data_IF_081636094095
#
_entry.id   IF_081636094095
#
_cell.length_a   1.000
_cell.length_b   1.000
_cell.length_c   1.000
_cell.angle_alpha   90.00
_cell.angle_beta   90.00
_cell.angle_gamma   90.00
#
_symmetry.space_group_name_H-M   'P 1'
#
loop_
_entity.id
_entity.type
_entity.pdbx_description
1 polymer ?
#
# COMPACT_ATOMS: atom_id res chain seq x y z
N UNK A 1 -17.55 37.13 9.17
CA UNK A 1 -17.62 35.49 9.50
C UNK A 1 -18.60 34.98 8.77
N UNK A 2 -19.65 35.18 8.00
CA UNK A 2 -20.31 34.32 7.18
C UNK A 2 -19.15 33.91 5.90
N UNK A 3 -18.55 34.72 5.38
CA UNK A 3 -17.91 34.21 3.51
C UNK A 3 -16.71 33.37 4.10
N UNK A 4 -16.21 33.56 5.47
CA UNK A 4 -14.81 32.59 5.46
C UNK A 4 -15.56 31.10 6.07
N UNK A 5 -16.69 30.99 6.78
CA UNK A 5 -17.39 29.76 7.01
C UNK A 5 -17.16 28.98 5.78
N UNK A 6 -18.59 29.60 4.90
CA UNK A 6 -18.53 29.40 3.83
C UNK A 6 -17.64 28.82 3.01
N UNK A 7 -16.42 29.47 3.12
CA UNK A 7 -15.19 29.19 2.59
C UNK A 7 -14.71 27.90 2.16
N UNK A 8 -14.68 27.56 3.84
CA UNK A 8 -14.15 26.58 4.53
C UNK A 8 -15.26 25.41 4.35
N UNK A 9 -16.17 25.59 4.55
CA UNK A 9 -16.78 24.36 4.49
C UNK A 9 -16.74 24.42 3.04
N UNK A 10 -17.27 24.92 1.57
CA UNK A 10 -16.80 24.39 0.47
C UNK A 10 -15.72 23.75 0.05
N UNK A 11 -14.50 24.03 0.47
CA UNK A 11 -12.88 23.69 -0.02
C UNK A 11 -13.41 22.47 0.78
N UNK A 12 -13.24 22.21 1.93
CA UNK A 12 -13.81 20.74 2.86
C UNK A 12 -14.57 19.50 2.21
N UNK A 13 -15.68 20.38 2.01
CA UNK A 13 -16.05 19.28 1.16
C UNK A 13 -15.96 19.09 0.09
N UNK A 14 -15.14 19.78 -1.34
CA UNK A 14 -14.71 19.25 -2.40
C UNK A 14 -13.71 18.53 -2.08
N UNK A 15 -12.53 18.88 -1.13
CA UNK A 15 -11.55 17.53 -0.96
C UNK A 15 -11.99 16.42 -0.21
N UNK A 16 -12.50 16.67 0.66
CA UNK A 16 -13.45 15.21 1.23
C UNK A 16 -13.74 14.27 0.34
N UNK A 17 -14.91 14.93 -0.56
CA UNK A 17 -15.84 14.53 -1.82
C UNK A 17 -14.57 13.42 -2.26
N UNK A 18 -13.33 14.59 -2.41
CA UNK A 18 -12.46 13.71 -4.09
C UNK A 18 -11.74 12.72 -3.15
N UNK A 19 -11.29 12.78 -2.02
CA UNK A 19 -10.76 11.71 -1.20
C UNK A 19 -11.88 10.46 -0.63
N UNK A 20 -12.62 10.64 -0.67
CA UNK A 20 -13.73 9.51 -0.69
C UNK A 20 -13.54 8.92 -2.32
N UNK A 21 -13.63 9.54 -3.07
CA UNK A 21 -13.60 9.01 -4.69
C UNK A 21 -12.21 8.43 -4.50
N UNK A 22 -11.28 8.90 -4.07
CA UNK A 22 -9.67 8.31 -4.42
C UNK A 22 -10.05 6.73 -3.62
N UNK A 23 -10.49 6.51 -2.45
CA UNK A 23 -10.62 5.79 -1.45
C UNK A 23 -11.52 4.38 -2.22
N UNK A 24 -13.01 4.46 -2.88
CA UNK A 24 -13.40 4.05 -3.73
C UNK A 24 -12.61 3.39 -4.83
N UNK A 25 -12.20 4.38 -5.51
CA UNK A 25 -10.82 3.66 -6.56
C UNK A 25 -9.88 2.58 -5.67
N UNK A 26 -9.36 3.33 -4.81
CA UNK A 26 -8.19 2.35 -4.31
C UNK A 26 -8.63 0.65 -3.77
N UNK A 27 -10.23 0.59 -3.30
CA UNK A 27 -10.91 -0.28 -2.59
C UNK A 27 -11.01 -1.13 -4.29
N UNK A 28 -11.57 -0.79 -5.00
CA UNK A 28 -11.85 -1.60 -6.37
C UNK A 28 -10.76 -1.93 -7.56
N UNK A 29 -9.73 -1.00 -7.55
CA UNK A 29 -8.66 -1.36 -8.63
C UNK A 29 -7.75 -2.19 -7.49
N UNK A 30 -7.11 -1.46 -6.42
CA UNK A 30 -6.02 -1.86 -5.84
C UNK A 30 -6.08 -3.48 -5.06
N UNK A 31 -7.19 -4.27 -5.49
CA UNK A 31 -7.33 -5.46 -4.44
C UNK A 31 -6.96 -6.37 -5.24
N UNK A 32 -5.40 -7.30 -5.27
CA UNK A 32 -4.63 -7.90 -5.83
C UNK A 32 -5.34 -9.39 -5.11
N UNK A 33 -5.70 -9.51 -4.41
CA UNK A 33 -6.40 -10.89 -3.32
C UNK A 33 -4.90 -11.28 -2.79
N UNK A 34 -5.24 -13.00 -2.31
CA UNK A 34 -4.18 -13.77 -1.57
C UNK A 34 -3.20 -14.28 -2.49
N UNK A 35 -2.17 -13.83 -2.09
CA UNK A 35 -0.62 -14.06 -3.46
C UNK A 35 -0.34 -15.30 -2.22
N UNK A 36 0.72 -16.35 -3.16
CA UNK A 36 0.85 -17.53 -2.52
C UNK A 36 1.84 -16.86 -2.77
N UNK A 37 3.59 -16.32 -2.06
CA UNK A 37 4.84 -16.58 -2.17
C UNK A 37 5.49 -18.01 -1.82
N UNK A 38 6.35 -18.23 -2.82
CA UNK A 38 6.90 -19.85 -2.40
C UNK A 38 8.59 -19.60 -2.40
N UNK A 39 8.98 -19.97 -0.86
CA UNK A 39 10.53 -19.24 -0.91
C UNK A 39 11.06 -20.85 -0.42
N UNK A 40 12.02 -20.60 -1.87
CA UNK A 40 13.27 -22.08 -2.18
C UNK A 40 12.43 -23.16 -2.60
N UNK A 41 11.84 -22.82 -3.24
CA UNK A 41 11.07 -24.34 -4.38
C UNK A 41 10.22 -25.07 -3.32
N UNK A 42 9.41 -24.51 -2.33
CA UNK A 42 8.59 -25.47 -1.40
C UNK A 42 9.19 -25.52 -0.05
N UNK A 43 10.61 -24.96 0.34
CA UNK A 43 11.52 -25.30 2.08
C UNK A 43 9.93 -24.43 2.61
N UNK A 44 9.60 -22.62 2.00
CA UNK A 44 8.68 -22.34 3.03
C UNK A 44 7.54 -21.54 2.05
N UNK A 45 6.31 -22.18 2.40
CA UNK A 45 5.21 -21.22 1.46
C UNK A 45 4.32 -20.60 2.11
N UNK A 46 3.97 -19.04 1.73
CA UNK A 46 3.49 -18.20 2.82
C UNK A 46 2.63 -17.48 2.06
N UNK A 47 1.14 -17.64 2.38
CA UNK A 47 0.34 -16.68 1.67
C UNK A 47 0.26 -15.54 2.02
N UNK A 48 0.10 -14.40 1.89
CA UNK A 48 0.02 -13.09 1.98
C UNK A 48 -1.18 -11.98 1.29
N UNK A 49 -1.36 -11.17 1.49
CA UNK A 49 -2.25 -9.92 0.88
C UNK A 49 -1.15 -9.42 0.04
N UNK A 50 -1.98 -9.66 -1.62
CA UNK A 50 -1.35 -8.92 -2.51
C UNK A 50 -1.29 -7.15 -2.07
N UNK A 51 -0.35 -6.13 -2.93
CA UNK A 51 -0.70 -5.12 -3.04
C UNK A 51 0.87 -4.70 -2.28
N UNK A 52 1.68 -4.97 -1.01
CA UNK A 52 2.91 -4.81 -1.06
C UNK A 52 3.77 -5.18 -1.91
N UNK A 53 5.43 -4.27 -1.32
CA UNK A 53 6.32 -4.77 -2.76
C UNK A 53 7.12 -6.08 -1.53
N UNK A 54 7.29 -7.19 -2.12
CA UNK A 54 7.51 -8.55 -2.00
C UNK A 54 8.51 -8.65 -1.11
N UNK A 55 9.66 -7.46 -0.58
CA UNK A 55 10.49 -7.32 0.18
C UNK A 55 9.33 -6.92 1.82
N UNK A 56 8.45 -5.81 1.66
CA UNK A 56 7.62 -5.85 2.93
C UNK A 56 6.91 -6.84 2.94
N UNK A 57 6.44 -7.59 2.00
CA UNK A 57 5.48 -8.96 2.52
C UNK A 57 6.29 -10.04 3.25
N UNK A 58 7.46 -10.34 2.91
CA UNK A 58 8.60 -11.21 3.27
C UNK A 58 8.59 -10.57 4.61
N UNK A 59 9.41 -9.21 5.12
CA UNK A 59 9.44 -8.74 6.48
C UNK A 59 8.27 -8.88 7.69
N UNK A 60 6.99 -8.52 7.03
CA UNK A 60 6.06 -8.99 7.28
C UNK A 60 6.21 -10.37 8.19
N UNK A 61 6.22 -11.49 7.26
CA UNK A 61 6.71 -12.91 7.81
C UNK A 61 7.93 -13.42 8.41
N UNK A 62 8.74 -12.34 8.97
CA UNK A 62 9.74 -12.49 9.79
C UNK A 62 10.85 -13.18 8.96
N UNK A 63 11.00 -12.63 7.43
CA UNK A 63 12.18 -12.71 6.58
C UNK A 63 12.79 -12.12 5.77
N UNK A 64 13.82 -11.40 6.38
CA UNK A 64 14.47 -10.19 6.82
C UNK A 64 15.69 -10.73 5.64
N UNK A 65 15.77 -9.15 4.67
CA UNK A 65 16.62 -9.77 3.28
C UNK A 65 17.45 -8.36 3.35
N UNK A 66 18.95 -8.53 3.49
CA UNK A 66 19.26 -6.84 3.72
C UNK A 66 19.24 -5.75 2.79
N UNK A 67 18.70 -5.14 3.22
CA UNK A 67 17.89 -3.75 1.97
C UNK A 67 18.31 -2.19 2.57
N UNK A 68 19.35 -1.53 2.29
CA UNK A 68 19.62 -0.47 2.20
C UNK A 68 18.75 0.33 1.89
N UNK A 69 17.92 0.03 0.63
CA UNK A 69 17.08 0.84 -0.01
C UNK A 69 15.40 1.30 0.52
N UNK A 70 15.31 0.55 1.29
CA UNK A 70 13.84 0.51 2.14
C UNK A 70 12.34 -0.02 0.96
N UNK A 71 13.29 -1.02 0.04
CA UNK A 71 12.32 -1.39 -0.78
C UNK A 71 12.44 -0.77 -2.39
N UNK A 72 12.94 0.20 -2.26
CA UNK A 72 12.44 0.73 -3.16
C UNK A 72 13.81 0.46 -4.84
N UNK A 73 14.25 -0.65 -4.38
CA UNK A 73 15.54 -1.68 -5.48
C UNK A 73 16.67 -0.66 -6.35
N UNK A 74 17.10 0.47 -5.75
CA UNK A 74 18.24 1.26 -5.86
C UNK A 74 19.20 0.72 -5.42
N UNK A 75 19.41 0.00 -4.15
CA UNK A 75 20.17 -0.66 -3.72
C UNK A 75 21.52 -1.53 -4.19
N UNK A 76 20.91 -2.37 -4.78
CA UNK A 76 20.98 -3.91 -5.38
C UNK A 76 21.19 -5.05 -4.49
N UNK A 77 21.01 -4.53 -3.38
CA UNK A 77 21.03 -5.83 -2.17
C UNK A 77 19.65 -6.97 -2.41
N UNK A 78 18.61 -6.45 -3.10
CA UNK A 78 17.19 -6.89 -2.63
C UNK A 78 16.23 -7.02 -3.68
#
# INVERSE_FOLDING_TARGET
>A
MTPIITAVLVLSALSGILTVLLLVAEFFFANYGECTIDVNKGEKTLKVNGGASLLTSLASQKLFLPSGCGGRGSCGTC
#
